data_IF_749596244187
#
_entry.id   IF_749596244187
#
_cell.length_a   1.000
_cell.length_b   1.000
_cell.length_c   1.000
_cell.angle_alpha   90.00
_cell.angle_beta   90.00
_cell.angle_gamma   90.00
#
_symmetry.space_group_name_H-M   'P 1'
#
loop_
_entity.id
_entity.type
_entity.pdbx_description
1 polymer ?
#
# COMPACT_ATOMS: atom_id res chain seq x y z
N UNK A 1 -36.23 47.69 29.08
CA UNK A 1 -36.06 48.83 28.73
C UNK A 1 -35.33 49.59 29.55
N UNK A 2 -34.57 49.63 30.74
CA UNK A 2 -33.34 50.10 31.55
C UNK A 2 -32.24 50.55 31.01
N UNK A 3 -31.91 49.84 29.65
CA UNK A 3 -30.70 50.47 29.33
C UNK A 3 -31.02 51.74 28.40
N UNK A 4 -31.83 51.38 27.93
CA UNK A 4 -32.54 52.55 26.83
C UNK A 4 -32.37 54.29 27.65
N UNK A 5 -32.96 54.00 28.79
CA UNK A 5 -33.18 55.44 29.47
C UNK A 5 -31.61 55.75 30.13
N UNK A 6 -30.69 55.24 30.75
CA UNK A 6 -29.37 55.42 30.90
C UNK A 6 -28.54 56.14 29.47
N UNK A 7 -28.78 55.47 28.40
CA UNK A 7 -28.02 55.51 27.11
C UNK A 7 -28.52 57.11 27.03
N UNK A 8 -29.90 57.44 26.92
CA UNK A 8 -30.43 58.87 26.56
C UNK A 8 -29.78 59.94 27.74
N UNK A 9 -30.07 59.31 29.00
CA UNK A 9 -29.09 59.99 29.98
C UNK A 9 -27.86 60.34 29.84
N UNK A 10 -27.01 59.37 29.37
CA UNK A 10 -25.59 59.80 29.13
C UNK A 10 -25.51 60.67 28.05
N UNK A 11 -26.06 60.56 26.65
CA UNK A 11 -26.40 61.70 25.75
C UNK A 11 -26.77 63.08 26.03
N UNK A 12 -27.43 63.23 27.44
CA UNK A 12 -27.89 64.53 27.35
C UNK A 12 -26.84 65.68 28.87
N UNK A 13 -25.49 64.96 28.74
CA UNK A 13 -24.56 65.37 29.73
C UNK A 13 -23.99 65.96 29.30
N UNK A 14 -24.40 67.23 29.83
CA UNK A 14 -23.54 68.75 29.62
C UNK A 14 -22.36 69.04 30.34
N UNK A 15 -21.98 68.29 31.36
CA UNK A 15 -21.01 68.43 32.62
C UNK A 15 -19.54 68.50 31.54
N UNK A 16 -18.61 69.51 31.53
CA UNK A 16 -17.94 69.75 30.54
C UNK A 16 -17.11 68.38 30.52
N UNK A 17 -16.45 67.90 31.60
CA UNK A 17 -15.63 67.02 32.13
C UNK A 17 -15.48 65.56 31.39
N UNK A 18 -17.31 65.05 31.55
CA UNK A 18 -17.48 63.54 30.51
C UNK A 18 -17.62 63.66 29.04
N UNK A 19 -17.67 65.21 28.73
CA UNK A 19 -17.72 65.13 26.74
C UNK A 19 -15.75 65.59 26.37
N UNK A 20 -14.84 65.70 27.32
CA UNK A 20 -14.03 65.61 27.43
C UNK A 20 -13.33 64.55 26.86
N UNK A 21 -13.63 63.30 28.51
CA UNK A 21 -12.66 62.11 28.60
C UNK A 21 -13.21 60.97 27.36
N UNK A 22 -14.64 61.56 27.04
CA UNK A 22 -15.58 60.73 25.99
C UNK A 22 -14.94 60.86 24.59
N UNK A 23 -14.24 62.11 24.50
CA UNK A 23 -13.82 62.61 23.15
C UNK A 23 -12.53 61.97 22.97
N UNK A 24 -11.56 61.78 24.25
CA UNK A 24 -10.11 61.20 23.91
C UNK A 24 -9.88 59.86 24.52
N UNK A 25 -11.04 59.08 24.98
CA UNK A 25 -10.74 57.86 24.88
C UNK A 25 -11.82 56.96 23.77
N UNK A 26 -12.70 57.54 23.28
CA UNK A 26 -13.44 57.11 22.39
C UNK A 26 -12.48 56.35 20.81
N UNK A 27 -12.14 57.51 20.45
CA UNK A 27 -11.18 57.09 19.40
C UNK A 27 -9.61 56.36 19.60
N UNK A 28 -9.40 55.77 20.75
CA UNK A 28 -8.51 54.87 21.56
C UNK A 28 -9.18 53.28 21.50
N UNK A 29 -10.40 53.70 22.15
CA UNK A 29 -11.48 52.04 21.99
C UNK A 29 -11.71 51.45 20.61
N UNK A 30 -11.58 52.41 19.78
CA UNK A 30 -11.95 52.14 18.34
C UNK A 30 -10.83 52.02 17.42
N UNK A 31 -9.69 52.38 17.93
CA UNK A 31 -8.32 51.94 17.20
C UNK A 31 -8.26 50.60 17.74
N UNK A 32 -8.22 50.28 19.10
CA UNK A 32 -7.94 49.38 19.45
C UNK A 32 -9.24 48.03 19.12
N UNK A 33 -9.90 48.34 18.99
CA UNK A 33 -11.29 46.81 17.91
C UNK A 33 -10.58 47.14 16.85
N UNK A 34 -10.63 48.29 16.31
CA UNK A 34 -9.84 47.66 14.50
C UNK A 34 -8.99 47.09 14.40
N UNK A 35 -7.32 47.21 15.35
CA UNK A 35 -6.71 46.10 15.07
C UNK A 35 -6.84 44.86 16.00
N UNK A 36 -7.89 44.95 16.80
CA UNK A 36 -8.35 43.32 16.63
C UNK A 36 -8.84 42.37 15.61
N UNK A 37 -9.85 43.66 15.41
CA UNK A 37 -9.75 42.61 13.85
C UNK A 37 -9.17 42.04 12.75
N UNK A 38 -8.25 43.02 12.24
CA UNK A 38 -7.17 43.48 11.28
C UNK A 38 -6.54 42.28 12.21
N UNK A 39 -6.22 42.07 13.40
CA UNK A 39 -5.20 40.94 13.86
C UNK A 39 -6.13 39.37 13.80
N UNK A 40 -7.13 39.27 13.91
CA UNK A 40 -7.72 38.38 13.97
C UNK A 40 -8.00 37.87 11.87
N UNK A 41 -8.41 38.65 11.18
CA UNK A 41 -8.17 38.36 9.62
C UNK A 41 -6.97 38.30 9.28
N UNK A 42 -6.03 38.61 9.61
CA UNK A 42 -4.92 38.43 8.76
C UNK A 42 -4.10 36.78 9.70
N UNK A 43 -4.35 36.21 11.16
CA UNK A 43 -4.27 34.69 11.77
C UNK A 43 -5.28 33.71 10.65
N UNK A 44 -6.53 34.27 10.35
CA UNK A 44 -7.49 33.63 9.31
C UNK A 44 -6.71 33.35 7.88
N UNK A 45 -6.18 34.53 7.39
CA UNK A 45 -5.64 34.77 6.17
C UNK A 45 -4.13 33.42 5.98
N UNK A 46 -3.63 34.08 7.16
CA UNK A 46 -2.12 32.84 7.58
C UNK A 46 -2.86 31.87 7.29
N UNK A 47 -3.37 30.99 8.41
CA UNK A 47 -3.57 29.44 8.18
C UNK A 47 -4.29 29.15 6.71
N UNK A 48 -5.25 29.85 6.21
CA UNK A 48 -5.61 29.12 5.35
C UNK A 48 -4.76 29.47 3.87
N UNK A 49 -3.53 30.34 3.72
CA UNK A 49 -2.60 30.47 3.01
C UNK A 49 -1.37 29.05 3.70
N UNK A 50 -1.00 28.74 4.36
CA UNK A 50 -0.58 27.69 4.88
C UNK A 50 -1.12 26.41 4.25
N UNK A 51 -2.32 26.39 4.80
CA UNK A 51 -3.66 24.85 4.13
C UNK A 51 -3.26 24.72 2.71
N UNK A 52 -3.97 25.65 2.28
CA UNK A 52 -3.42 25.88 0.42
C UNK A 52 -1.77 25.56 -0.06
N UNK A 53 -1.15 25.90 0.58
CA UNK A 53 0.67 25.71 0.38
C UNK A 53 0.79 24.36 0.91
N UNK A 54 0.43 23.74 1.94
CA UNK A 54 0.88 22.61 2.19
C UNK A 54 0.24 21.52 1.16
N UNK A 55 -1.26 21.57 0.72
CA UNK A 55 -1.73 20.51 0.25
C UNK A 55 -1.16 20.63 -1.68
N UNK A 56 -0.66 22.41 -1.70
CA UNK A 56 0.15 22.30 -3.11
C UNK A 56 1.48 21.34 -3.52
N UNK A 57 2.45 21.64 -1.87
CA UNK A 57 3.52 21.21 -1.98
C UNK A 57 3.27 19.59 -1.79
N UNK A 58 2.09 18.90 -1.28
CA UNK A 58 1.76 17.57 -1.02
C UNK A 58 1.23 16.96 -2.40
N UNK A 59 0.63 17.79 -3.50
CA UNK A 59 -0.14 17.38 -4.11
C UNK A 59 1.49 17.34 -5.47
N UNK A 60 1.90 18.12 -5.86
CA UNK A 60 3.41 18.08 -6.38
C UNK A 60 4.64 17.36 -6.16
N UNK A 61 4.95 16.96 -4.76
CA UNK A 61 5.85 15.80 -4.73
C UNK A 61 5.03 14.13 -4.81
N UNK A 62 3.72 14.00 -4.76
CA UNK A 62 2.66 12.74 -4.99
C UNK A 62 3.39 12.47 -6.52
N UNK A 63 2.94 13.69 -7.41
CA UNK A 63 2.72 13.65 -9.22
C UNK A 63 3.66 13.62 -9.53
N UNK A 64 5.21 13.81 -9.03
CA UNK A 64 6.81 13.75 -9.03
C UNK A 64 7.12 12.12 -8.26
N UNK A 65 6.99 11.62 -7.19
CA UNK A 65 6.92 10.36 -6.79
C UNK A 65 5.98 9.37 -7.77
N UNK A 66 5.06 9.54 -8.13
CA UNK A 66 3.99 8.54 -9.51
C UNK A 66 5.14 8.39 -10.34
N UNK A 67 5.67 9.64 -11.19
CA UNK A 67 6.52 9.62 -12.27
C UNK A 67 5.04 10.64 -13.44
N UNK A 68 4.03 10.95 -12.43
CA UNK A 68 3.26 11.66 -13.45
C UNK A 68 3.02 13.21 -14.11
N UNK A 69 4.23 13.74 -13.41
CA UNK A 69 4.85 14.97 -13.64
C UNK A 69 6.84 14.96 -13.38
N UNK A 70 7.56 15.43 -14.31
CA UNK A 70 8.43 15.92 -14.55
C UNK A 70 8.76 17.65 -13.84
N UNK A 71 9.74 17.94 -13.27
CA UNK A 71 10.34 19.16 -12.79
C UNK A 71 9.58 20.24 -13.60
N UNK A 72 9.03 20.94 -14.66
CA UNK A 72 8.50 21.86 -15.22
C UNK A 72 6.82 21.83 -15.24
N UNK A 73 6.51 20.53 -15.39
CA UNK A 73 5.42 20.06 -15.48
C UNK A 73 4.59 20.35 -13.60
N UNK A 74 5.36 19.55 -12.93
CA UNK A 74 5.53 19.78 -11.14
C UNK A 74 5.24 21.16 -10.91
N UNK A 75 5.98 22.04 -11.18
CA UNK A 75 5.91 23.41 -11.12
C UNK A 75 4.87 24.48 -11.44
N UNK A 76 3.99 23.79 -12.99
CA UNK A 76 3.32 24.53 -13.16
C UNK A 76 1.89 23.58 -12.72
N UNK A 77 1.92 22.25 -11.83
CA UNK A 77 0.83 21.78 -10.88
C UNK A 77 0.60 22.47 -9.85
N UNK A 78 1.52 22.88 -9.21
CA UNK A 78 1.56 23.61 -7.85
C UNK A 78 1.71 24.65 -7.82
N UNK A 79 2.19 25.53 -8.84
CA UNK A 79 1.07 26.74 -8.95
C UNK A 79 -0.91 26.89 -9.78
N UNK A 80 -0.93 26.01 -9.90
CA UNK A 80 -2.24 25.40 -10.27
C UNK A 80 -3.86 25.11 -9.30
N UNK A 81 -2.84 24.47 -8.07
CA UNK A 81 -3.41 23.70 -7.33
C UNK A 81 -3.30 24.79 -6.28
N UNK A 82 -2.27 25.79 -6.09
CA UNK A 82 -2.30 26.61 -4.91
C UNK A 82 -3.54 27.81 -5.36
N UNK A 83 -3.87 27.76 -6.75
CA UNK A 83 -4.15 28.92 -7.10
C UNK A 83 -5.95 28.79 -7.07
N UNK A 84 -6.11 27.39 -7.30
CA UNK A 84 -7.47 26.47 -7.41
C UNK A 84 -7.87 26.61 -5.56
N UNK A 85 -7.00 26.36 -4.83
CA UNK A 85 -6.99 26.50 -2.94
C UNK A 85 -7.52 28.05 -2.76
N UNK A 86 -7.05 28.94 -3.17
CA UNK A 86 -6.87 30.32 -2.97
C UNK A 86 -8.20 30.91 -3.70
N UNK A 87 -8.48 30.24 -4.95
CA UNK A 87 -9.83 31.10 -5.32
C UNK A 87 -10.89 29.72 -5.14
N UNK A 88 -10.87 29.32 -4.02
CA UNK A 88 -12.20 28.81 -3.09
C UNK A 88 -12.11 29.57 -1.67
N UNK A 89 -10.91 30.30 -1.25
CA UNK A 89 -11.17 31.39 -0.54
C UNK A 89 -11.33 33.15 -0.37
N UNK A 90 -10.67 33.29 -1.75
CA UNK A 90 -10.13 34.76 -1.73
C UNK A 90 -11.19 35.33 -3.24
N UNK A 91 -11.20 34.00 -3.87
CA UNK A 91 -12.42 34.43 -5.42
C UNK A 91 -10.82 34.59 -6.27
N UNK A 92 -11.21 34.42 -7.60
CA UNK A 92 -10.31 34.45 -8.94
C UNK A 92 -9.26 35.49 -8.74
N UNK A 93 -9.37 36.96 -8.95
CA UNK A 93 -8.46 37.82 -8.91
C UNK A 93 -7.36 37.44 -7.78
N UNK A 94 -7.93 37.17 -6.58
CA UNK A 94 -6.92 37.20 -5.37
C UNK A 94 -5.64 35.83 -5.71
N UNK A 95 -6.55 34.38 -6.40
CA UNK A 95 -6.03 33.71 -7.22
C UNK A 95 -5.04 33.63 -7.74
N UNK A 96 -5.04 34.79 -8.85
CA UNK A 96 -3.79 34.86 -10.08
C UNK A 96 -3.26 35.93 -9.77
N UNK A 97 -3.24 36.57 -8.58
CA UNK A 97 -1.99 37.64 -7.95
C UNK A 97 -1.19 36.67 -6.76
N UNK A 98 -1.62 35.48 -6.48
CA UNK A 98 -1.17 35.09 -5.52
C UNK A 98 -0.18 34.00 -6.30
N UNK A 99 -0.91 33.66 -7.15
CA UNK A 99 -0.02 32.16 -8.60
C UNK A 99 1.09 32.93 -8.97
N UNK A 100 0.86 34.35 -9.54
CA UNK A 100 2.03 35.23 -9.89
C UNK A 100 3.18 35.55 -8.81
N UNK A 101 2.52 35.68 -7.63
CA UNK A 101 3.50 35.80 -6.28
C UNK A 101 4.42 34.61 -5.55
N UNK A 102 3.55 33.30 -5.93
CA UNK A 102 3.92 32.01 -5.36
C UNK A 102 5.80 31.56 -6.36
N UNK A 103 6.27 30.72 -5.45
CA UNK A 103 7.53 30.39 -5.89
C UNK A 103 6.91 28.59 -5.70
N UNK A 104 7.71 27.95 -6.97
CA UNK A 104 7.85 26.48 -6.77
C UNK A 104 9.04 25.54 -6.90
N UNK A 105 9.96 25.40 -5.95
CA UNK A 105 11.03 25.06 -6.51
C UNK A 105 10.85 23.76 -6.43
N UNK A 106 11.78 22.69 -7.07
CA UNK A 106 11.40 21.00 -6.76
C UNK A 106 13.64 21.13 -7.38
N UNK A 107 13.65 20.35 -6.55
CA UNK A 107 15.25 20.04 -6.45
C UNK A 107 14.89 18.56 -6.41
N UNK A 108 15.36 18.05 -7.36
CA UNK A 108 15.90 16.76 -7.76
C UNK A 108 17.42 16.29 -7.49
N UNK A 109 17.36 14.94 -6.61
CA UNK A 109 18.38 14.57 -5.84
C UNK A 109 18.52 13.24 -6.56
N UNK A 110 19.42 12.68 -7.37
CA UNK A 110 19.70 11.32 -8.26
C UNK A 110 20.65 10.89 -7.35
N UNK A 111 20.29 9.38 -6.70
CA UNK A 111 21.63 8.54 -6.06
C UNK A 111 20.88 7.32 -6.60
N UNK A 112 22.21 6.16 -6.48
CA UNK A 112 21.78 4.86 -6.78
C UNK A 112 20.82 4.22 -6.29
N UNK A 113 20.07 4.81 -5.38
CA UNK A 113 19.04 4.18 -4.51
C UNK A 113 17.54 4.72 -4.86
N UNK A 114 17.73 5.53 -6.45
CA UNK A 114 16.72 6.18 -6.34
C UNK A 114 16.58 7.86 -6.61
N UNK A 115 15.21 8.06 -6.69
CA UNK A 115 15.36 10.19 -7.06
C UNK A 115 14.63 10.38 -6.07
N UNK A 116 15.08 11.41 -5.38
CA UNK A 116 14.65 12.00 -4.09
C UNK A 116 14.11 13.53 -4.91
N UNK A 117 13.06 13.86 -4.38
CA UNK A 117 12.22 15.33 -4.87
C UNK A 117 12.07 16.37 -3.84
N UNK A 118 12.87 17.68 -3.07
CA UNK A 118 12.65 17.86 -2.46
C UNK A 118 11.59 19.30 -3.09
N UNK A 119 10.43 19.31 -2.54
CA UNK A 119 9.08 20.39 -3.14
C UNK A 119 9.34 21.31 -2.30
N UNK A 120 9.44 22.71 -2.58
CA UNK A 120 9.32 24.07 -1.56
C UNK A 120 8.16 24.79 -2.24
N UNK A 121 6.96 25.18 -1.74
CA UNK A 121 6.26 26.20 -2.39
C UNK A 121 6.64 26.88 -0.95
N UNK A 122 6.63 28.45 -1.57
CA UNK A 122 6.58 29.78 -1.00
C UNK A 122 5.30 30.57 -1.44
N UNK A 123 4.08 31.05 -0.51
CA UNK A 123 3.16 31.59 -1.44
C UNK A 123 3.26 33.32 -0.78
N UNK A 124 2.66 34.12 -0.89
CA UNK A 124 2.95 35.25 0.19
C UNK A 124 1.06 36.27 -0.76
N UNK A 125 0.65 36.72 0.05
CA UNK A 125 -0.79 37.27 -0.74
C UNK A 125 -0.88 39.03 0.66
N UNK A 126 -0.97 39.98 -0.41
CA UNK A 126 -1.97 40.64 0.47
C UNK A 126 -2.90 41.15 0.99
N UNK A 127 -3.29 41.33 2.31
CA UNK A 127 -4.41 41.35 3.45
C UNK A 127 -4.74 42.81 3.59
N UNK A 128 -5.69 43.24 2.98
CA UNK A 128 -6.70 44.72 2.91
C UNK A 128 -6.87 44.88 4.48
N UNK A 129 -5.95 45.97 5.23
CA UNK A 129 -6.45 45.97 6.90
C UNK A 129 -7.87 46.70 6.75
N UNK A 130 -8.09 47.21 7.98
CA UNK A 130 -9.49 48.41 8.15
C UNK A 130 -9.13 49.59 7.53
N UNK A 131 -10.17 50.46 7.71
CA UNK A 131 -9.62 52.04 7.36
C UNK A 131 -8.49 52.36 8.25
N UNK A 132 -8.83 51.76 9.47
CA UNK A 132 -8.52 53.17 10.67
C UNK A 132 -7.10 52.04 11.08
N UNK A 133 -6.67 50.96 11.05
CA UNK A 133 -5.62 50.39 11.03
C UNK A 133 -4.67 51.07 9.71
N UNK A 134 -5.31 51.48 8.53
CA UNK A 134 -4.66 52.08 7.10
C UNK A 134 -4.05 52.98 7.63
N UNK A 135 -4.65 53.80 8.88
CA UNK A 135 -4.28 55.11 9.18
C UNK A 135 -2.79 55.48 10.12
N UNK A 136 -2.49 54.10 10.62
CA UNK A 136 -1.81 53.68 11.21
C UNK A 136 -0.37 52.71 10.85
N UNK A 137 -0.56 51.84 9.44
CA UNK A 137 0.04 50.46 9.25
C UNK A 137 0.03 51.02 7.57
N UNK A 138 -0.48 51.81 7.15
CA UNK A 138 -1.10 51.41 5.47
C UNK A 138 -2.24 50.79 5.31
N UNK A 139 -2.18 50.66 3.85
CA UNK A 139 -3.75 49.97 3.53
C UNK A 139 -3.60 48.63 3.49
N UNK A 140 -2.62 48.11 3.45
CA UNK A 140 -2.36 46.18 3.00
C UNK A 140 -0.94 45.36 3.78
N UNK A 141 -1.06 44.74 4.35
CA UNK A 141 -0.35 43.51 5.36
C UNK A 141 -0.25 42.27 4.36
N UNK A 142 1.14 42.00 4.24
CA UNK A 142 1.53 40.54 3.31
C UNK A 142 2.04 39.67 4.31
N UNK A 143 1.03 38.31 3.89
CA UNK A 143 1.24 37.53 4.96
C UNK A 143 2.07 36.29 3.86
N UNK A 144 2.80 35.34 4.05
CA UNK A 144 3.37 34.47 3.55
C UNK A 144 3.51 33.22 4.26
N UNK A 145 3.43 32.50 3.42
CA UNK A 145 3.21 31.34 3.64
C UNK A 145 4.66 30.05 2.96
N UNK A 146 5.15 29.13 3.99
CA UNK A 146 5.97 27.98 3.13
C UNK A 146 6.14 26.57 3.33
N UNK A 147 5.85 25.62 2.85
CA UNK A 147 5.72 24.45 2.88
C UNK A 147 7.01 23.75 2.23
N UNK A 148 7.05 23.02 2.77
CA UNK A 148 8.48 22.30 2.64
C UNK A 148 8.37 20.49 2.66
N UNK A 149 8.19 19.84 1.03
CA UNK A 149 7.80 18.38 1.45
C UNK A 149 8.83 17.40 0.50
N UNK A 150 9.32 16.59 1.36
CA UNK A 150 10.45 15.60 0.47
C UNK A 150 9.21 14.15 0.07
N UNK A 151 9.16 13.78 -1.34
CA UNK A 151 9.20 12.75 -1.79
C UNK A 151 10.19 12.41 -2.45
N UNK A 152 9.87 10.87 -2.81
CA UNK A 152 11.39 10.27 -3.46
C UNK A 152 10.50 9.00 -4.39
N UNK A 153 11.30 8.56 -5.58
CA UNK A 153 10.80 7.61 -6.56
C UNK A 153 11.96 7.02 -5.99
N UNK A 154 12.12 6.33 -4.75
CA UNK A 154 13.46 5.74 -4.09
C UNK A 154 13.09 4.32 -4.72
N UNK A 155 13.58 3.11 -4.65
CA UNK A 155 13.50 2.22 -4.45
C UNK A 155 14.24 1.78 -3.88
N UNK A 156 13.27 1.85 -2.00
CA UNK A 156 13.07 0.87 -1.31
C UNK A 156 12.28 -0.31 -2.04
N UNK A 157 12.84 -0.87 -2.25
CA UNK A 157 12.14 -2.36 -2.46
C UNK A 157 12.04 -2.67 -0.58
N UNK A 158 11.11 -3.04 -0.28
CA UNK A 158 11.10 -3.80 0.74
C UNK A 158 11.31 -5.30 0.64
N UNK A 159 11.98 -5.62 1.81
CA UNK A 159 12.13 -6.82 1.91
C UNK A 159 10.97 -7.10 1.45
N UNK A 160 11.40 -9.18 0.74
CA UNK A 160 10.02 -9.58 0.88
C UNK A 160 10.27 -10.92 1.46
N UNK A 161 9.25 -11.96 2.58
CA UNK A 161 9.65 -12.84 3.31
C UNK A 161 8.54 -14.06 2.30
N UNK A 162 8.73 -14.84 1.33
CA UNK A 162 7.58 -15.32 1.12
C UNK A 162 7.66 -16.82 1.15
N UNK A 163 6.43 -17.99 1.42
CA UNK A 163 6.19 -19.05 2.05
C UNK A 163 5.27 -19.57 1.08
N UNK A 164 5.72 -20.87 0.26
CA UNK A 164 4.95 -21.27 -0.66
C UNK A 164 4.03 -22.55 0.05
N UNK A 165 2.76 -22.59 0.12
CA UNK A 165 1.99 -24.13 0.96
C UNK A 165 1.23 -24.86 -0.33
N UNK A 166 2.03 -25.63 -0.45
CA UNK A 166 1.91 -26.41 -1.62
C UNK A 166 1.13 -27.89 -1.69
N UNK A 167 -0.21 -27.84 -2.13
CA UNK A 167 -0.21 -29.66 -2.23
C UNK A 167 0.27 -30.36 -3.08
N UNK A 168 0.47 -31.28 -2.57
CA UNK A 168 1.01 -32.67 -3.07
C UNK A 168 0.19 -33.89 -2.87
N UNK A 169 -0.86 -33.60 -2.10
CA UNK A 169 -1.73 -34.80 -2.26
C UNK A 169 -2.31 -35.65 -3.25
N UNK A 170 -2.62 -36.74 -3.45
CA UNK A 170 -2.99 -37.81 -4.71
C UNK A 170 -4.05 -37.33 -5.56
N UNK A 171 -4.75 -36.44 -5.01
CA UNK A 171 -5.62 -35.52 -5.91
C UNK A 171 -5.10 -35.03 -7.24
N UNK A 172 -3.72 -34.35 -6.61
CA UNK A 172 -2.64 -33.23 -7.81
C UNK A 172 -2.04 -34.42 -8.82
N UNK A 173 -1.94 -35.34 -8.62
CA UNK A 173 -1.52 -36.37 -9.82
C UNK A 173 -2.37 -36.85 -10.83
N UNK A 174 -4.03 -36.14 -10.48
CA UNK A 174 -4.78 -35.70 -11.45
C UNK A 174 -4.23 -35.23 -13.21
N UNK A 175 -4.78 -35.24 -14.29
CA UNK A 175 -4.38 -34.85 -15.65
C UNK A 175 -5.39 -33.72 -15.48
N UNK A 176 -4.83 -32.70 -16.03
CA UNK A 176 -5.48 -31.27 -16.21
C UNK A 176 -5.64 -31.27 -17.91
N UNK A 177 -6.43 -30.49 -18.18
CA UNK A 177 -7.23 -29.90 -19.60
C UNK A 177 -6.14 -29.75 -20.78
N UNK A 178 -4.79 -29.66 -20.52
CA UNK A 178 -3.75 -29.48 -21.15
C UNK A 178 -3.08 -30.27 -21.66
N UNK A 179 -2.90 -30.43 -23.04
CA UNK A 179 -2.23 -31.34 -23.77
C UNK A 179 -0.84 -31.98 -23.83
N UNK A 180 0.03 -32.68 -23.16
CA UNK A 180 0.93 -32.73 -23.75
C UNK A 180 1.48 -34.19 -23.69
N UNK A 181 1.64 -34.00 -25.76
CA UNK A 181 1.99 -35.16 -26.33
C UNK A 181 1.09 -36.19 -26.29
N UNK A 182 1.35 -37.62 -26.25
CA UNK A 182 0.63 -38.92 -26.75
C UNK A 182 1.54 -39.57 -25.69
N UNK A 183 0.37 -40.54 -25.08
CA UNK A 183 1.08 -41.87 -24.29
C UNK A 183 0.25 -43.05 -25.21
N UNK A 184 0.78 -44.05 -24.89
CA UNK A 184 0.53 -45.41 -25.35
C UNK A 184 -0.61 -45.67 -24.28
N UNK A 185 -1.78 -45.98 -25.56
CA UNK A 185 -3.16 -46.65 -25.08
C UNK A 185 -3.27 -48.20 -24.89
N UNK A 186 -2.48 -48.89 -26.37
CA UNK A 186 -2.74 -50.03 -26.07
C UNK A 186 -1.28 -51.05 -26.13
N UNK A 187 -1.08 -51.66 -25.16
CA UNK A 187 0.38 -52.54 -25.73
C UNK A 187 0.46 -53.86 -26.15
N UNK A 188 0.56 -54.40 -26.80
CA UNK A 188 0.60 -55.66 -27.29
C UNK A 188 2.22 -56.30 -27.36
N UNK A 189 2.54 -57.69 -27.13
CA UNK A 189 3.61 -57.58 -26.46
C UNK A 189 5.02 -57.17 -26.40
N UNK A 190 4.41 -55.71 -25.04
CA UNK A 190 5.44 -54.85 -25.29
C UNK A 190 5.42 -53.58 -26.24
N UNK A 191 4.55 -53.70 -27.16
CA UNK A 191 4.58 -53.11 -28.35
C UNK A 191 3.79 -52.03 -28.35
N UNK A 192 3.86 -50.41 -28.26
CA UNK A 192 2.72 -50.06 -28.32
C UNK A 192 2.00 -49.89 -30.01
N UNK A 193 0.60 -50.18 -29.80
CA UNK A 193 -0.24 -50.22 -31.19
C UNK A 193 -1.11 -49.74 -31.11
N UNK A 194 -1.47 -48.54 -29.63
CA UNK A 194 -3.06 -47.72 -30.02
C UNK A 194 -1.94 -46.66 -28.84
N UNK A 195 -2.79 -45.37 -29.53
CA UNK A 195 -2.08 -44.13 -28.67
C UNK A 195 -3.67 -43.16 -28.20
N UNK A 196 -3.17 -42.51 -27.05
CA UNK A 196 -4.22 -41.44 -26.64
C UNK A 196 -3.37 -40.30 -26.22
N UNK A 197 -4.31 -38.96 -26.05
CA UNK A 197 -3.70 -37.85 -25.40
C UNK A 197 -3.13 -37.83 -24.59
N UNK A 198 -1.84 -37.32 -24.03
CA UNK A 198 -1.17 -37.19 -22.70
C UNK A 198 -1.62 -35.67 -22.08
N UNK A 199 -1.90 -35.52 -21.22
CA UNK A 199 -1.91 -34.21 -20.41
C UNK A 199 -1.06 -34.07 -19.21
N UNK A 200 -0.64 -32.81 -19.65
CA UNK A 200 -0.12 -32.67 -17.85
C UNK A 200 -0.72 -32.22 -16.73
N UNK A 201 -0.14 -33.52 -15.57
CA UNK A 201 -0.87 -33.24 -14.43
C UNK A 201 -0.66 -32.60 -13.56
N UNK A 202 -1.68 -32.43 -12.68
CA UNK A 202 -1.87 -31.15 -11.77
C UNK A 202 -0.73 -30.41 -11.09
N UNK A 203 -0.07 -31.73 -10.85
CA UNK A 203 1.30 -31.21 -10.10
C UNK A 203 2.19 -30.64 -10.99
N UNK A 204 2.46 -31.01 -12.25
CA UNK A 204 3.42 -30.78 -13.20
C UNK A 204 3.14 -29.00 -13.56
N UNK A 205 1.39 -28.62 -13.83
CA UNK A 205 1.46 -27.51 -14.01
C UNK A 205 1.43 -26.78 -12.76
N UNK A 206 1.55 -27.12 -11.65
CA UNK A 206 1.81 -26.22 -10.45
C UNK A 206 3.14 -26.03 -10.30
N UNK A 207 4.25 -26.78 -10.75
CA UNK A 207 5.67 -26.75 -10.62
C UNK A 207 5.99 -25.97 -11.85
N UNK A 208 5.69 -25.28 -12.86
CA UNK A 208 5.79 -24.60 -13.73
C UNK A 208 5.10 -23.28 -13.66
N UNK A 209 3.75 -23.22 -12.61
CA UNK A 209 3.42 -21.67 -12.54
C UNK A 209 4.06 -21.29 -11.17
N UNK A 210 4.65 -22.16 -10.23
CA UNK A 210 5.65 -21.56 -9.20
C UNK A 210 6.72 -21.24 -9.84
N UNK A 211 7.60 -21.91 -11.05
CA UNK A 211 8.63 -21.74 -11.61
C UNK A 211 8.39 -19.98 -12.18
N UNK A 212 7.11 -19.49 -12.57
CA UNK A 212 6.55 -17.94 -13.23
C UNK A 212 6.76 -17.37 -11.89
N UNK A 213 6.32 -17.69 -10.75
CA UNK A 213 6.51 -16.73 -9.52
C UNK A 213 7.94 -16.30 -8.72
N UNK A 214 8.35 -17.42 -9.45
CA UNK A 214 9.95 -17.35 -9.09
C UNK A 214 10.79 -16.61 -9.89
N UNK A 215 10.49 -16.46 -11.48
CA UNK A 215 10.95 -15.78 -12.38
C UNK A 215 10.30 -14.11 -11.63
N UNK A 216 9.63 -13.79 -11.67
CA UNK A 216 9.40 -12.43 -11.04
C UNK A 216 9.64 -11.94 -9.73
N UNK A 217 10.44 -12.79 -8.85
CA UNK A 217 10.87 -12.21 -7.69
C UNK A 217 12.37 -12.40 -7.87
N UNK A 218 12.66 -13.16 -9.00
CA UNK A 218 14.63 -13.04 -9.07
C UNK A 218 14.46 -12.27 -10.22
N UNK A 219 13.71 -10.91 -11.19
CA UNK A 219 13.60 -9.95 -11.87
C UNK A 219 13.87 -8.62 -10.70
N UNK A 220 12.60 -9.27 -9.83
CA UNK A 220 12.92 -7.94 -8.65
C UNK A 220 13.77 -7.94 -8.02
N UNK A 221 14.65 -9.43 -7.57
CA UNK A 221 15.76 -8.90 -6.68
C UNK A 221 16.90 -10.22 -7.05
N UNK A 222 18.27 -9.68 -8.29
CA UNK A 222 19.08 -10.80 -8.77
C UNK A 222 20.06 -10.67 -8.05
N UNK A 223 20.30 -9.87 -7.08
CA UNK A 223 21.27 -10.07 -5.94
C UNK A 223 21.73 -10.55 -4.50
N UNK A 224 19.82 -10.95 -4.91
CA UNK A 224 19.68 -11.44 -3.86
C UNK A 224 19.67 -11.24 -2.34
N UNK A 225 19.42 -9.66 -1.80
CA UNK A 225 19.29 -8.96 -1.13
C UNK A 225 17.98 -8.40 -0.38
N UNK A 226 16.99 -8.84 -1.19
CA UNK A 226 15.43 -8.18 -0.67
C UNK A 226 14.92 -9.62 -0.26
N UNK A 227 14.33 -10.33 -1.16
CA UNK A 227 13.69 -11.81 -1.28
C UNK A 227 14.42 -12.40 -0.09
N UNK A 228 13.81 -13.73 0.40
CA UNK A 228 13.99 -14.57 1.14
C UNK A 228 12.56 -15.65 0.29
N UNK A 229 12.61 -16.52 0.62
CA UNK A 229 11.51 -17.24 0.11
C UNK A 229 11.84 -18.85 0.77
N UNK A 230 10.59 -19.81 0.84
CA UNK A 230 11.04 -20.89 1.56
C UNK A 230 9.43 -21.68 0.80
N UNK A 231 9.45 -22.79 0.56
CA UNK A 231 8.44 -23.62 0.25
C UNK A 231 8.13 -24.81 1.16
N UNK A 232 6.96 -25.15 1.08
CA UNK A 232 6.56 -26.36 2.03
C UNK A 232 5.13 -27.22 1.28
N UNK A 233 5.79 -28.61 1.16
CA UNK A 233 4.61 -29.36 0.43
C UNK A 233 4.11 -30.47 1.54
N UNK A 234 2.82 -30.23 1.05
CA UNK A 234 1.93 -31.24 2.21
C UNK A 234 0.98 -32.05 1.44
N UNK A 235 0.20 -32.85 2.35
CA UNK A 235 -0.50 -34.56 1.89
C UNK A 235 -1.39 -34.09 3.06
N UNK A 236 -1.65 -35.44 3.82
CA UNK A 236 -2.57 -35.36 5.55
C UNK A 236 -1.15 -34.84 6.60
N UNK A 237 -0.24 -34.29 5.93
CA UNK A 237 0.96 -33.72 6.91
C UNK A 237 1.98 -33.33 5.37
N UNK A 238 2.62 -32.97 6.79
CA UNK A 238 4.04 -32.07 5.84
C UNK A 238 4.67 -33.34 5.29
N UNK A 239 5.03 -33.41 3.59
CA UNK A 239 5.50 -33.98 2.89
C UNK A 239 6.81 -33.43 2.99
N UNK A 240 7.37 -32.42 2.55
CA UNK A 240 8.44 -31.37 2.85
C UNK A 240 8.66 -30.25 2.40
N UNK A 241 9.78 -29.59 3.04
CA UNK A 241 9.96 -27.74 3.36
C UNK A 241 11.33 -27.89 2.61
N UNK A 242 11.80 -26.91 2.13
CA UNK A 242 12.96 -26.17 1.60
C UNK A 242 12.68 -24.96 3.02
N UNK A 243 14.67 -24.85 3.60
CA UNK A 243 14.06 -23.45 4.75
C UNK A 243 14.28 -22.31 4.32
N UNK A 244 13.40 -21.06 4.74
CA UNK A 244 13.76 -19.79 4.48
C UNK A 244 15.08 -19.14 3.73
N UNK A 245 15.03 -19.04 3.07
CA UNK A 245 16.61 -18.29 2.63
C UNK A 245 16.52 -17.91 2.02
N UNK A 246 17.79 -16.96 1.40
CA UNK A 246 17.75 -15.94 0.76
C UNK A 246 17.72 -16.06 -0.99
N UNK A 247 16.87 -15.50 -1.48
CA UNK A 247 16.45 -15.92 -3.38
C UNK A 247 15.50 -16.88 -2.75
N UNK A 248 15.49 -17.27 -4.55
CA UNK A 248 14.48 -18.49 -4.75
C UNK A 248 14.94 -19.52 -4.87
N UNK A 249 16.56 -20.02 -4.97
CA UNK A 249 17.07 -20.99 -5.14
C UNK A 249 16.43 -22.62 -4.75
N UNK A 250 16.29 -22.39 -2.90
CA UNK A 250 16.10 -23.21 -2.68
C UNK A 250 14.54 -23.99 -2.24
N UNK A 251 13.57 -22.64 -2.71
CA UNK A 251 12.41 -22.78 -2.88
C UNK A 251 12.27 -23.84 -4.21
N UNK A 252 12.57 -23.31 -5.09
CA UNK A 252 12.74 -23.46 -6.45
C UNK A 252 12.71 -24.68 -6.57
N UNK A 253 14.36 -25.49 -6.15
CA UNK A 253 14.37 -26.93 -6.15
C UNK A 253 13.56 -28.10 -5.55
N UNK A 254 13.20 -27.52 -4.03
CA UNK A 254 12.31 -28.14 -3.35
C UNK A 254 10.72 -28.23 -4.11
N UNK A 255 10.52 -27.47 -4.88
CA UNK A 255 9.19 -27.40 -5.89
C UNK A 255 9.49 -28.28 -6.85
N UNK A 256 9.96 -28.38 -7.92
CA UNK A 256 10.62 -28.76 -8.82
C UNK A 256 10.90 -30.21 -8.33
N UNK A 257 10.98 -30.67 -7.49
CA UNK A 257 11.19 -32.30 -6.90
C UNK A 257 10.23 -32.44 -6.11
N UNK A 258 9.14 -32.01 -5.45
CA UNK A 258 7.63 -32.31 -5.29
C UNK A 258 7.40 -33.76 -6.15
N UNK A 259 7.08 -34.97 -4.97
CA UNK A 259 6.65 -35.98 -5.59
C UNK A 259 5.31 -36.44 -4.93
N UNK A 260 4.38 -36.94 -5.82
CA UNK A 260 2.69 -37.24 -5.70
C UNK A 260 3.00 -38.75 -5.23
N UNK A 261 3.25 -39.15 -4.01
CA UNK A 261 2.75 -40.75 -3.26
C UNK A 261 1.24 -40.47 -3.50
N UNK A 262 0.66 -42.40 -3.62
CA UNK A 262 0.25 -43.10 -3.84
C UNK A 262 -1.03 -42.95 -2.51
N UNK A 263 -1.87 -42.42 -2.58
CA UNK A 263 -2.99 -42.54 -1.48
C UNK A 263 -3.07 -41.88 -0.25
N UNK A 264 -2.46 -40.53 -0.49
CA UNK A 264 -2.72 -39.79 0.77
C UNK A 264 -3.51 -38.78 0.21
N UNK A 265 -4.41 -38.21 1.12
CA UNK A 265 -5.18 -37.15 1.08
C UNK A 265 -4.83 -35.54 1.78
N UNK A 266 -5.62 -35.02 2.07
CA UNK A 266 -5.09 -32.93 1.71
C UNK A 266 -5.38 -32.33 3.44
N UNK A 267 -4.42 -32.11 3.92
CA UNK A 267 -4.63 -31.13 5.33
C UNK A 267 -3.70 -30.10 5.04
N UNK A 268 -4.16 -29.15 4.79
CA UNK A 268 -2.75 -27.87 5.03
C UNK A 268 -2.84 -27.03 6.80
N UNK A 269 -3.44 -28.20 7.58
CA UNK A 269 -3.09 -27.73 8.70
C UNK A 269 -1.30 -27.27 9.35
N UNK A 270 -0.75 -28.73 9.14
CA UNK A 270 0.64 -27.86 9.72
C UNK A 270 1.57 -27.56 8.83
N UNK A 271 1.24 -27.31 7.91
CA UNK A 271 1.87 -26.82 7.12
C UNK A 271 1.62 -24.87 6.48
N UNK A 272 0.47 -24.81 6.66
CA UNK A 272 -0.02 -22.96 7.46
C UNK A 272 0.60 -23.12 8.72
N UNK A 273 0.20 -24.00 9.54
CA UNK A 273 1.00 -23.25 10.94
C UNK A 273 2.36 -23.05 10.98
N UNK A 274 3.33 -23.96 10.26
CA UNK A 274 4.75 -24.22 10.23
C UNK A 274 5.28 -22.76 9.07
N UNK A 275 4.10 -22.55 8.27
CA UNK A 275 4.59 -21.43 7.14
C UNK A 275 4.07 -20.22 8.45
N UNK A 276 3.40 -20.00 9.13
CA UNK A 276 3.20 -18.75 10.22
C UNK A 276 3.81 -18.68 10.70
N UNK A 277 4.70 -19.57 11.67
CA UNK A 277 5.51 -19.57 12.86
C UNK A 277 6.64 -19.17 11.70
N UNK A 278 7.21 -19.44 10.42
CA UNK A 278 8.59 -19.18 9.60
C UNK A 278 8.68 -17.89 9.79
N UNK A 279 7.70 -17.37 9.36
CA UNK A 279 7.24 -15.77 9.09
C UNK A 279 6.81 -14.86 9.76
N UNK A 280 5.88 -15.27 10.46
CA UNK A 280 5.24 -14.11 11.51
C UNK A 280 6.11 -13.21 11.70
N UNK A 281 5.98 -12.09 12.20
CA UNK A 281 6.51 -10.85 12.72
C UNK A 281 6.38 -10.82 14.11
N UNK A 282 7.56 -10.51 15.06
CA UNK A 282 6.86 -10.13 16.63
C UNK A 282 6.75 -8.64 17.13
N UNK A 283 5.99 -8.22 17.68
CA UNK A 283 6.15 -7.27 18.34
C UNK A 283 7.26 -5.91 18.07
N UNK A 284 8.45 -6.83 18.68
CA UNK A 284 9.63 -6.56 18.87
C UNK A 284 10.93 -6.10 18.12
N UNK A 285 10.24 -6.68 16.68
CA UNK A 285 11.00 -6.79 15.35
C UNK A 285 11.97 -8.20 15.96
N UNK A 286 11.98 -8.99 16.85
CA UNK A 286 13.43 -9.74 17.06
C UNK A 286 12.82 -11.06 16.40
N UNK A 287 12.41 -11.50 16.01
CA UNK A 287 11.50 -13.34 15.04
C UNK A 287 12.89 -13.11 14.59
N UNK A 288 12.97 -14.16 13.99
CA UNK A 288 14.26 -14.93 12.89
C UNK A 288 14.38 -13.86 11.54
N UNK A 289 13.10 -14.12 10.91
CA UNK A 289 12.59 -13.15 9.41
C UNK A 289 13.16 -11.88 9.38
N UNK A 290 12.29 -10.96 10.31
CA UNK A 290 12.93 -9.53 10.93
C UNK A 290 14.28 -9.65 11.27
N UNK A 291 15.44 -10.03 12.01
CA UNK A 291 16.46 -10.24 12.35
C UNK A 291 17.41 -10.56 11.15
N UNK A 292 16.98 -11.56 10.05
CA UNK A 292 17.47 -11.53 9.03
C UNK A 292 17.54 -11.00 7.81
N UNK A 293 16.48 -10.07 7.15
CA UNK A 293 16.14 -8.80 7.40
C UNK A 293 17.02 -7.39 7.10
N UNK A 294 17.11 -7.88 8.52
CA UNK A 294 17.84 -6.10 9.18
C UNK A 294 19.47 -6.69 8.67
N UNK A 295 19.64 -7.98 8.80
CA UNK A 295 21.42 -8.02 8.06
C UNK A 295 21.54 -7.58 6.71
N UNK A 296 20.53 -7.76 6.00
CA UNK A 296 21.01 -6.77 4.72
C UNK A 296 20.13 -5.30 4.84
N UNK A 297 20.12 -4.76 5.98
CA UNK A 297 19.61 -3.38 5.64
C UNK A 297 18.19 -3.06 5.29
N UNK A 298 17.48 -4.15 5.39
CA UNK A 298 15.86 -4.05 5.37
C UNK A 298 14.92 -3.75 6.54
N UNK A 299 14.78 -2.43 6.51
CA UNK A 299 14.28 -2.23 7.72
C UNK A 299 12.38 -2.29 7.81
N UNK A 300 12.06 -2.84 6.57
CA UNK A 300 10.58 -3.28 6.76
C UNK A 300 10.92 -4.45 5.59
N UNK A 301 9.36 -4.99 5.70
CA UNK A 301 9.36 -6.64 4.64
C UNK A 301 8.18 -7.27 4.53
N UNK A 302 7.61 -7.54 3.87
CA UNK A 302 6.54 -7.91 3.44
C UNK A 302 6.58 -9.41 3.95
N UNK A 303 5.49 -9.50 4.37
CA UNK A 303 5.40 -10.83 5.06
C UNK A 303 4.14 -11.93 3.73
N UNK A 304 4.46 -12.71 3.22
CA UNK A 304 3.72 -13.57 2.25
C UNK A 304 3.65 -14.86 2.47
N UNK A 305 2.33 -15.47 2.47
CA UNK A 305 2.16 -16.77 2.19
C UNK A 305 1.42 -17.03 0.72
N UNK A 306 2.18 -18.25 0.06
CA UNK A 306 1.09 -18.66 -0.99
C UNK A 306 0.22 -19.88 -1.00
N UNK A 307 -0.69 -19.86 -0.12
CA UNK A 307 -1.46 -21.48 -0.18
C UNK A 307 -2.38 -21.74 -1.85
N UNK A 308 -1.95 -23.08 -2.55
CA UNK A 308 -2.61 -24.00 -3.35
C UNK A 308 -2.97 -25.17 -3.30
N UNK A 309 -4.57 -25.39 -3.56
CA UNK A 309 -4.66 -26.89 -3.34
C UNK A 309 -5.64 -27.06 -4.37
N UNK A 310 -5.93 -28.34 -4.88
CA UNK A 310 -6.64 -28.74 -6.43
C UNK A 310 -8.26 -29.44 -5.19
N UNK A 311 -8.49 -29.48 -4.31
CA UNK A 311 -9.04 -30.54 -3.58
C UNK A 311 -9.98 -30.03 -1.84
N UNK A 312 -10.29 -30.87 -1.93
CA UNK A 312 -11.31 -30.74 0.03
C UNK A 312 -9.96 -31.49 1.28
N UNK A 313 -10.14 -30.57 2.30
CA UNK A 313 -9.39 -30.80 3.31
C UNK A 313 -9.62 -32.27 3.88
N UNK A 314 -9.31 -33.25 3.08
CA UNK A 314 -10.02 -34.84 3.50
C UNK A 314 -8.79 -35.50 4.57
N UNK A 315 -7.89 -35.11 4.86
CA UNK A 315 -6.80 -36.15 5.85
C UNK A 315 -6.73 -37.12 5.02
N UNK A 316 -6.31 -38.33 5.92
CA UNK A 316 -6.11 -39.63 5.49
C UNK A 316 -7.61 -40.30 4.80
N UNK A 317 -8.63 -39.54 4.70
CA UNK A 317 -9.96 -39.98 4.07
C UNK A 317 -9.99 -40.05 2.91
N UNK A 318 -10.90 -40.45 2.09
CA UNK A 318 -11.48 -39.86 0.78
C UNK A 318 -12.30 -38.97 1.19
N UNK A 319 -13.04 -38.49 2.34
CA UNK A 319 -14.46 -37.47 2.10
C UNK A 319 -13.55 -36.19 2.82
N UNK A 320 -14.49 -35.16 2.51
CA UNK A 320 -14.29 -34.08 3.48
C UNK A 320 -14.34 -34.21 4.41
N UNK A 321 -13.55 -33.77 5.23
CA UNK A 321 -13.59 -33.73 6.83
C UNK A 321 -13.50 -31.98 7.46
N UNK A 322 -14.80 -31.18 8.03
CA UNK A 322 -15.31 -30.17 8.42
C UNK A 322 -13.96 -30.01 9.20
N UNK A 323 -13.39 -30.97 10.83
CA UNK A 323 -12.91 -30.20 11.53
C UNK A 323 -11.81 -29.64 10.77
N UNK A 324 -10.66 -30.31 10.30
CA UNK A 324 -9.77 -30.43 9.28
C UNK A 324 -9.44 -28.68 8.12
N UNK A 325 -10.96 -28.96 7.74
CA UNK A 325 -11.26 -27.09 6.99
C UNK A 325 -11.78 -26.44 7.85
N UNK A 326 -11.99 -26.40 8.86
CA UNK A 326 -11.94 -25.48 10.05
C UNK A 326 -10.53 -25.17 10.87
N UNK A 327 -9.51 -26.37 11.24
CA UNK A 327 -8.11 -25.87 11.52
C UNK A 327 -7.54 -25.05 10.57
N UNK A 328 -7.77 -25.38 9.09
CA UNK A 328 -7.39 -24.78 8.17
C UNK A 328 -7.37 -23.17 8.49
N UNK A 329 -8.99 -23.00 8.44
CA UNK A 329 -9.27 -21.45 8.78
C UNK A 329 -8.49 -20.98 9.63
N UNK A 330 -8.62 -21.63 10.74
CA UNK A 330 -7.85 -21.09 11.92
C UNK A 330 -6.80 -20.55 11.36
N UNK A 331 -5.72 -21.48 10.90
CA UNK A 331 -4.37 -20.69 10.87
C UNK A 331 -4.27 -20.21 9.65
N UNK A 332 -5.22 -20.01 9.06
CA UNK A 332 -5.05 -18.84 8.07
C UNK A 332 -5.58 -17.35 8.70
N UNK A 333 -6.64 -17.66 9.61
CA UNK A 333 -7.02 -16.15 10.55
C UNK A 333 -5.54 -15.73 11.82
N UNK A 334 -5.16 -16.98 12.03
CA UNK A 334 -3.69 -16.54 12.73
C UNK A 334 -2.98 -15.94 11.74
N UNK A 335 -2.51 -16.19 10.65
CA UNK A 335 -1.41 -15.55 9.65
C UNK A 335 -1.98 -14.27 9.53
N UNK A 336 -3.36 -14.18 9.23
CA UNK A 336 -4.00 -12.54 8.74
C UNK A 336 -3.61 -11.47 9.93
N UNK A 337 -3.80 -11.91 11.21
CA UNK A 337 -3.95 -11.51 12.44
C UNK A 337 -2.22 -11.12 12.66
N UNK A 338 -1.51 -11.90 12.50
CA UNK A 338 -0.22 -11.60 12.52
C UNK A 338 0.56 -10.75 11.39
N UNK A 339 -0.24 -10.18 10.64
CA UNK A 339 0.10 -9.44 9.19
C UNK A 339 0.10 -10.27 7.88
N UNK A 340 0.65 -11.22 8.28
CA UNK A 340 0.84 -11.75 6.59
C UNK A 340 -0.21 -11.79 5.76
N UNK A 341 0.02 -11.78 4.62
CA UNK A 341 -0.76 -11.14 3.62
C UNK A 341 -0.62 -12.99 3.12
N UNK A 342 -1.96 -13.53 2.61
CA UNK A 342 -2.06 -14.84 2.00
C UNK A 342 -2.89 -14.68 0.47
N UNK A 343 -2.18 -15.31 -0.50
CA UNK A 343 -2.40 -15.15 -1.56
C UNK A 343 -3.09 -16.71 -2.16
N UNK A 344 -4.20 -17.04 -2.50
CA UNK A 344 -4.78 -18.14 -2.55
C UNK A 344 -5.07 -18.73 -4.06
N UNK A 345 -4.99 -19.72 -4.31
CA UNK A 345 -4.72 -20.13 -5.58
C UNK A 345 -5.81 -22.12 -5.63
N UNK A 346 -7.07 -21.57 -5.90
CA UNK A 346 -7.81 -23.18 -6.14
C UNK A 346 -7.71 -23.88 -7.41
N UNK A 347 -7.06 -24.81 -7.43
CA UNK A 347 -6.62 -25.25 -8.95
C UNK A 347 -7.21 -26.17 -9.47
N UNK A 348 -8.63 -26.17 -9.96
CA UNK A 348 -9.40 -27.10 -10.71
C UNK A 348 -10.33 -28.16 -9.37
N UNK A 349 -10.75 -26.87 -8.24
CA UNK A 349 -10.83 -27.98 -6.91
C UNK A 349 -12.33 -27.62 -6.68
N UNK A 350 -12.70 -28.28 -6.23
CA UNK A 350 -14.37 -28.40 -5.69
C UNK A 350 -15.06 -27.32 -5.04
N UNK A 351 -16.31 -26.82 -4.61
CA UNK A 351 -16.76 -26.11 -3.97
C UNK A 351 -16.45 -26.10 -2.56
N UNK A 352 -15.68 -27.04 -1.65
CA UNK A 352 -15.75 -26.52 -0.48
C UNK A 352 -14.37 -26.38 -0.25
N UNK A 353 -13.39 -26.83 -1.04
CA UNK A 353 -11.86 -26.14 -1.50
C UNK A 353 -12.03 -24.93 -1.92
N UNK A 354 -12.47 -24.63 -2.67
CA UNK A 354 -13.08 -23.09 -3.42
C UNK A 354 -13.61 -22.25 -2.10
N UNK A 355 -14.54 -22.28 -1.33
CA UNK A 355 -14.40 -21.75 -0.22
C UNK A 355 -13.45 -21.58 1.00
N UNK A 356 -13.02 -22.82 1.19
CA UNK A 356 -11.74 -23.09 2.40
C UNK A 356 -10.61 -21.29 1.33
N UNK A 357 -10.36 -21.21 0.50
CA UNK A 357 -9.07 -21.10 0.06
C UNK A 357 -9.48 -19.44 0.05
N UNK A 358 -10.52 -19.33 -0.86
CA UNK A 358 -11.44 -17.90 -0.24
C UNK A 358 -11.74 -17.23 0.72
N UNK A 359 -12.12 -18.30 1.96
CA UNK A 359 -11.85 -17.38 3.25
C UNK A 359 -10.69 -17.14 3.52
N UNK A 360 -9.16 -17.89 3.09
CA UNK A 360 -7.68 -17.96 3.62
C UNK A 360 -6.97 -16.90 3.10
N UNK A 361 -7.53 -15.99 1.78
CA UNK A 361 -7.41 -15.00 1.15
C UNK A 361 -7.19 -14.28 1.79
N UNK A 362 -6.55 -12.75 2.27
CA UNK A 362 -6.33 -11.80 3.07
C UNK A 362 -7.54 -9.97 1.87
N UNK A 363 -7.34 -10.63 0.56
CA UNK A 363 -9.01 -9.95 0.39
C UNK A 363 -9.17 -10.92 -1.01
N UNK A 364 -10.39 -10.36 -1.64
CA UNK A 364 -11.00 -10.70 -3.10
C UNK A 364 -9.84 -10.77 -4.16
N UNK A 365 -9.01 -9.81 -4.08
CA UNK A 365 -7.95 -9.62 -5.16
C UNK A 365 -6.97 -10.32 -4.78
N UNK A 366 -6.57 -11.65 -3.76
CA UNK A 366 -6.09 -12.44 -3.49
C UNK A 366 -5.91 -13.88 -3.39
N UNK A 367 -7.15 -14.19 -3.87
CA UNK A 367 -8.13 -15.37 -4.66
C UNK A 367 -8.07 -15.73 -5.88
N UNK A 368 -7.53 -16.81 -6.05
CA UNK A 368 -7.62 -17.35 -7.74
C UNK A 368 -8.28 -18.60 -7.96
N UNK A 369 -8.85 -18.70 -9.28
CA UNK A 369 -9.82 -20.17 -8.83
C UNK A 369 -9.18 -20.47 -10.84
N UNK A 370 -8.21 -20.63 -11.43
CA UNK A 370 -7.71 -21.19 -12.26
C UNK A 370 -8.81 -22.03 -12.57
N UNK A 371 -9.18 -22.97 -13.95
CA UNK A 371 -9.20 -23.82 -14.54
C UNK A 371 -8.67 -24.49 -15.67
N UNK A 372 -7.61 -24.10 -15.96
CA UNK A 372 -6.56 -24.21 -17.22
C UNK A 372 -5.28 -24.25 -16.73
N UNK A 373 -4.06 -24.67 -17.04
CA UNK A 373 -3.34 -24.51 -16.83
C UNK A 373 -2.52 -23.17 -16.74
N UNK A 374 -2.66 -22.03 -18.04
CA UNK A 374 -2.30 -21.08 -18.92
C UNK A 374 -3.07 -19.72 -17.42
N UNK A 375 -4.27 -20.08 -17.27
CA UNK A 375 -4.95 -19.45 -15.97
C UNK A 375 -4.20 -19.69 -14.57
N UNK A 376 -3.32 -21.05 -14.73
CA UNK A 376 -2.68 -21.35 -13.36
C UNK A 376 -1.61 -20.33 -13.54
N UNK A 377 -0.70 -20.47 -14.64
CA UNK A 377 0.36 -19.96 -14.68
C UNK A 377 0.42 -18.05 -14.84
N UNK A 378 -0.58 -17.72 -14.99
CA UNK A 378 -0.96 -15.92 -15.36
C UNK A 378 -1.50 -15.88 -13.89
N UNK A 379 -1.99 -16.96 -12.76
CA UNK A 379 -2.06 -16.62 -11.06
C UNK A 379 -0.78 -16.27 -10.65
N UNK A 380 0.33 -16.99 -10.93
CA UNK A 380 1.49 -17.03 -10.04
C UNK A 380 2.00 -15.55 -10.20
N UNK A 381 1.78 -15.48 -11.86
CA UNK A 381 2.42 -14.41 -12.41
C UNK A 381 2.36 -12.71 -11.21
N UNK A 382 0.89 -12.92 -11.68
CA UNK A 382 -0.09 -11.88 -11.14
C UNK A 382 0.66 -11.96 -9.41
N UNK A 383 0.51 -12.96 -8.48
CA UNK A 383 1.01 -12.62 -7.30
C UNK A 383 2.72 -12.06 -7.12
N UNK A 384 3.67 -13.06 -8.29
CA UNK A 384 5.12 -12.34 -8.08
C UNK A 384 4.95 -10.97 -8.16
N UNK A 385 4.32 -10.67 -9.14
CA UNK A 385 3.78 -8.95 -9.63
C UNK A 385 3.89 -8.04 -8.48
N UNK A 386 2.36 -8.81 -8.28
CA UNK A 386 2.11 -8.04 -6.35
C UNK A 386 2.79 -8.11 -5.59
N UNK A 387 3.35 -9.25 -5.50
CA UNK A 387 4.74 -9.29 -4.45
C UNK A 387 5.67 -8.08 -4.37
N UNK A 388 5.84 -7.87 -5.65
CA UNK A 388 6.97 -7.13 -6.07
C UNK A 388 7.32 -5.54 -6.21
N UNK A 389 5.76 -5.11 -5.58
CA UNK A 389 5.16 -3.95 -6.06
C UNK A 389 6.08 -3.21 -4.81
N UNK A 390 6.88 -2.10 -4.86
CA UNK A 390 7.32 -0.85 -4.06
C UNK A 390 6.02 -0.14 -3.63
N UNK A 391 5.39 -0.07 -2.44
CA UNK A 391 5.10 1.29 -1.58
C UNK A 391 5.56 2.31 -1.73
N UNK A 392 5.27 3.22 -2.42
CA UNK A 392 5.90 4.70 -2.57
C UNK A 392 5.70 5.37 -1.01
N UNK A 393 6.76 6.01 -0.39
CA UNK A 393 6.45 6.33 1.02
C UNK A 393 6.73 8.19 0.80
N UNK A 394 5.53 8.76 1.38
CA UNK A 394 5.28 10.35 1.00
C UNK A 394 6.10 10.53 2.69
N UNK A 395 6.78 11.42 2.95
CA UNK A 395 7.20 11.91 4.30
C UNK A 395 7.24 13.28 4.14
N UNK A 396 5.84 14.34 5.13
CA UNK A 396 5.79 15.46 5.25
C UNK A 396 6.30 15.83 5.82
#
# INVERSE_FOLDING_TARGET
MLYVQDIKRLLGRRDGNFGITTALVLPILVGVAGLAVDTANLSLSQRQLQEATDASALAVSTALANGVADETSGKALGLDFLSGQIAGIAGSTAAAAAKKAATVSITTTTTSSGKSFVVNVVSSMPVTLTPLSALIAGNTMTVAAASKTTSGSGTTKNGISIELVLDASSSMAGDTTTQNGTKCAIYLLGICIGTQPAYYSKIDALKIAAAKLFDSLDKYDPNTRYVRSGAISYTSSIKGQSPMAWGTTNARDHVKNIVIAANNGTDATAAMKTANANIAKNLYGTDTESVEQAKKLNTSSDRIIVLMTDGDMTGDTSSWVSKLDQSVRDECSNAKAAGIKIYTVAFMAPDKGQALLKFCASSDSNYYEPNTMDALTSAFSSIGEAATKSTSRLTN
#
